data_IF_341680766941
#
_entry.id   IF_341680766941
#
_cell.length_a   1.000
_cell.length_b   1.000
_cell.length_c   1.000
_cell.angle_alpha   90.00
_cell.angle_beta   90.00
_cell.angle_gamma   90.00
#
_symmetry.space_group_name_H-M   'P 1'
#
loop_
_entity.id
_entity.type
_entity.pdbx_description
1 polymer ?
#
# COMPACT_ATOMS: atom_id res chain seq x y z
N UNK A 1 29.84 1.60 -9.03
CA UNK A 1 28.60 1.24 -8.78
C UNK A 1 28.17 -0.50 -9.26
N UNK A 2 27.69 -0.59 -8.16
CA UNK A 2 27.17 -2.21 -9.01
C UNK A 2 26.46 -2.41 -9.73
N UNK A 3 26.15 -3.10 -10.84
CA UNK A 3 25.27 -3.00 -11.96
C UNK A 3 23.94 -4.48 -10.98
N UNK A 4 22.90 -4.03 -10.64
CA UNK A 4 22.24 -4.87 -10.14
C UNK A 4 20.74 -5.41 -11.10
N UNK A 5 20.18 -6.10 -10.99
CA UNK A 5 19.40 -7.16 -11.74
C UNK A 5 17.93 -6.87 -10.72
N UNK A 6 16.83 -6.37 -11.03
CA UNK A 6 15.79 -5.93 -10.05
C UNK A 6 15.41 -8.01 -10.26
N UNK A 7 14.94 -8.43 -9.29
CA UNK A 7 13.74 -9.37 -9.25
C UNK A 7 12.56 -9.21 -8.16
N UNK A 8 11.64 -10.26 -8.93
CA UNK A 8 10.43 -10.35 -8.03
C UNK A 8 10.70 -10.48 -6.71
N UNK A 9 10.10 -10.15 -5.37
CA UNK A 9 9.52 -10.02 -4.12
C UNK A 9 9.76 -11.50 -3.73
N UNK A 10 8.71 -12.14 -5.06
CA UNK A 10 8.83 -13.29 -4.61
C UNK A 10 9.17 -14.33 -5.83
N UNK A 11 10.36 -14.20 -6.18
CA UNK A 11 11.46 -14.94 -6.41
C UNK A 11 11.56 -16.40 -5.99
N UNK A 12 11.38 -17.37 -6.40
CA UNK A 12 11.93 -18.69 -6.09
C UNK A 12 10.33 -19.20 -5.38
N UNK A 13 9.17 -18.89 -5.04
CA UNK A 13 7.78 -18.91 -4.99
C UNK A 13 7.00 -19.27 -6.63
N UNK A 14 6.31 -20.69 -6.22
CA UNK A 14 5.66 -21.31 -7.27
C UNK A 14 4.54 -20.35 -6.88
N UNK A 15 4.36 -18.86 -7.89
CA UNK A 15 2.95 -18.26 -7.87
C UNK A 15 2.51 -18.04 -9.46
N UNK A 16 1.65 -17.87 -9.50
CA UNK A 16 0.30 -18.56 -8.59
C UNK A 16 -0.03 -19.73 -7.94
N UNK A 17 0.40 -19.61 -6.23
CA UNK A 17 -0.25 -20.99 -5.95
C UNK A 17 -1.59 -21.37 -5.57
N UNK A 18 -2.44 -22.37 -5.66
CA UNK A 18 -4.04 -22.48 -5.32
C UNK A 18 -3.50 -23.86 -5.04
N UNK A 19 -4.27 -24.11 -3.53
CA UNK A 19 -4.76 -25.02 -2.34
C UNK A 19 -5.92 -25.50 -2.47
N UNK A 20 -6.77 -25.99 -2.31
CA UNK A 20 -8.30 -26.36 -1.73
C UNK A 20 -8.68 -25.12 -2.28
N UNK A 21 -9.84 -24.77 -1.72
CA UNK A 21 -10.39 -23.18 -2.03
C UNK A 21 -9.85 -21.79 -2.05
N UNK A 22 -8.49 -22.06 -1.96
CA UNK A 22 -7.36 -20.85 -2.13
C UNK A 22 -6.35 -20.44 -2.97
N UNK A 23 -6.57 -19.50 -3.70
CA UNK A 23 -5.36 -18.87 -4.74
C UNK A 23 -4.53 -17.68 -4.15
N UNK A 24 -3.27 -18.04 -4.01
CA UNK A 24 -2.26 -16.84 -3.98
C UNK A 24 -1.79 -16.67 -5.42
N UNK A 25 -1.36 -15.39 -5.66
CA UNK A 25 -0.86 -14.93 -6.81
C UNK A 25 0.01 -13.41 -6.07
N UNK A 26 1.04 -12.92 -7.08
CA UNK A 26 1.71 -11.75 -6.77
C UNK A 26 1.03 -10.55 -7.81
N UNK A 27 1.10 -9.59 -6.93
CA UNK A 27 0.58 -8.39 -7.79
C UNK A 27 1.61 -6.92 -7.21
N UNK A 28 1.98 -6.39 -8.69
CA UNK A 28 2.60 -5.39 -8.00
C UNK A 28 1.80 -4.27 -7.58
N UNK A 29 2.31 -3.31 -6.43
CA UNK A 29 1.61 -2.59 -5.93
C UNK A 29 1.73 -1.29 -6.68
N UNK A 30 2.53 -0.90 -7.52
CA UNK A 30 2.79 -0.07 -8.44
C UNK A 30 4.11 0.55 -7.22
N UNK A 31 3.94 2.26 -7.65
CA UNK A 31 5.17 3.68 -6.47
C UNK A 31 4.06 3.47 -5.19
N UNK A 32 5.28 3.06 -4.32
CA UNK A 32 4.24 3.01 -2.99
C UNK A 32 4.63 4.52 -1.72
N UNK A 33 3.99 5.09 -1.37
CA UNK A 33 4.45 6.52 -0.58
C UNK A 33 3.63 6.67 0.74
N UNK A 34 5.05 6.88 1.77
CA UNK A 34 4.63 6.74 2.99
C UNK A 34 4.33 9.07 2.98
N UNK A 35 3.17 9.16 3.76
CA UNK A 35 2.86 10.45 4.00
C UNK A 35 2.25 10.79 5.16
N UNK A 36 2.84 11.77 5.95
CA UNK A 36 2.52 12.02 7.04
C UNK A 36 2.43 13.69 7.48
N UNK A 37 1.40 14.35 7.24
CA UNK A 37 1.04 15.72 7.00
C UNK A 37 1.91 16.48 8.20
N UNK A 38 2.59 17.26 7.96
CA UNK A 38 2.62 18.38 9.59
C UNK A 38 1.39 18.83 10.22
N UNK A 39 2.15 18.97 11.91
CA UNK A 39 0.80 19.57 12.30
C UNK A 39 0.13 20.60 11.46
N UNK A 40 -1.06 20.66 11.47
CA UNK A 40 -2.32 21.32 11.19
C UNK A 40 -2.42 21.86 9.70
N UNK A 41 -1.40 21.06 8.68
CA UNK A 41 -1.65 20.68 7.58
C UNK A 41 -2.29 19.87 6.96
N UNK A 42 -3.25 19.09 7.32
CA UNK A 42 -3.99 17.81 7.12
C UNK A 42 -5.20 18.59 5.90
N UNK A 43 -5.39 19.55 6.09
CA UNK A 43 -6.36 20.17 5.04
C UNK A 43 -5.81 20.64 3.70
N UNK A 44 -4.36 21.21 4.01
CA UNK A 44 -3.64 21.39 2.59
C UNK A 44 -3.26 19.91 1.92
N UNK A 45 -2.87 19.09 3.13
CA UNK A 45 -2.72 17.59 2.47
C UNK A 45 -3.97 16.97 1.56
N UNK A 46 -5.06 17.06 2.38
CA UNK A 46 -6.28 16.42 1.24
C UNK A 46 -7.17 17.19 0.22
N UNK A 47 -6.76 18.77 0.08
CA UNK A 47 -6.58 19.26 -0.98
C UNK A 47 -5.82 19.25 -2.13
N UNK A 48 -4.40 19.18 -1.71
CA UNK A 48 -3.73 18.64 -2.85
C UNK A 48 -4.29 17.27 -3.27
N UNK A 49 -4.37 16.13 -2.24
CA UNK A 49 -5.13 15.02 -2.84
C UNK A 49 -6.26 15.33 -3.65
N UNK A 50 -6.83 15.67 -3.95
CA UNK A 50 -8.06 16.01 -4.55
C UNK A 50 -9.18 16.28 -3.97
N UNK A 51 -9.18 17.02 -2.35
CA UNK A 51 -10.24 17.00 -1.63
C UNK A 51 -10.77 15.83 -0.91
N UNK A 52 -10.09 14.65 -1.15
CA UNK A 52 -10.20 13.54 -0.32
C UNK A 52 -10.84 13.29 0.90
N UNK A 53 -10.62 12.90 1.73
CA UNK A 53 -10.96 12.57 3.17
C UNK A 53 -9.49 11.48 3.27
N UNK A 54 -8.81 11.89 4.55
CA UNK A 54 -7.65 11.23 5.03
C UNK A 54 -8.26 9.96 5.27
N UNK A 55 -7.45 9.13 5.46
CA UNK A 55 -8.48 7.44 5.94
C UNK A 55 -8.21 7.50 7.45
N UNK A 56 -9.17 7.04 7.70
CA UNK A 56 -9.34 6.80 9.23
C UNK A 56 -8.65 5.44 9.82
N UNK A 57 -8.46 5.20 11.22
CA UNK A 57 -8.00 4.01 11.67
C UNK A 57 -8.68 2.64 10.95
N UNK A 58 -7.83 2.00 10.45
CA UNK A 58 -8.25 0.32 9.34
C UNK A 58 -8.94 0.57 8.00
N UNK A 59 -9.05 2.17 7.25
CA UNK A 59 -9.52 2.34 6.34
C UNK A 59 -8.59 2.06 5.47
N UNK A 60 -9.03 2.07 4.14
CA UNK A 60 -8.48 1.58 2.96
C UNK A 60 -9.52 2.70 1.76
N UNK A 61 -8.93 4.26 1.37
CA UNK A 61 -9.77 4.89 0.09
C UNK A 61 -9.64 4.76 -1.02
N UNK A 62 -10.41 4.75 -2.04
CA UNK A 62 -10.06 5.07 -3.14
C UNK A 62 -9.55 6.53 -3.56
N UNK A 63 -8.36 6.63 -4.63
CA UNK A 63 -7.99 7.66 -4.60
C UNK A 63 -7.35 7.93 -6.37
N UNK A 64 -8.06 8.20 -7.17
CA UNK A 64 -8.13 7.82 -8.37
C UNK A 64 -7.72 6.36 -9.35
N UNK A 65 -6.65 6.05 -9.56
CA UNK A 65 -6.09 4.37 -9.60
C UNK A 65 -5.63 3.67 -8.56
N UNK A 66 -5.02 4.22 -7.80
CA UNK A 66 -4.66 4.17 -6.75
C UNK A 66 -5.44 4.17 -5.25
N UNK A 67 -4.82 4.12 -4.23
CA UNK A 67 -5.40 3.55 -3.12
C UNK A 67 -4.49 5.11 -1.73
N UNK A 68 -5.21 5.31 -0.55
CA UNK A 68 -4.93 5.69 0.51
C UNK A 68 -5.39 4.30 1.58
N UNK A 69 -4.04 4.54 2.06
CA UNK A 69 -4.19 3.19 3.34
C UNK A 69 -3.59 3.85 4.56
N UNK A 70 -4.50 3.26 5.18
CA UNK A 70 -3.98 3.90 7.08
C UNK A 70 -3.42 3.53 7.47
N UNK A 71 -1.70 3.88 7.66
CA UNK A 71 -1.02 2.62 8.29
C UNK A 71 -0.23 2.90 9.78
N UNK A 72 -0.53 4.36 9.99
CA UNK A 72 -0.80 4.85 11.45
C UNK A 72 -1.22 6.21 11.82
N UNK A 73 -1.30 6.24 13.35
CA UNK A 73 -1.45 7.80 13.41
C UNK A 73 -1.24 8.62 12.88
N UNK A 74 -1.72 9.50 12.14
CA UNK A 74 -1.18 10.99 11.18
C UNK A 74 -0.73 10.59 10.23
N UNK A 75 -0.59 9.14 9.62
CA UNK A 75 0.08 8.58 8.53
C UNK A 75 -0.64 7.34 7.67
N UNK A 76 -0.28 7.64 6.46
CA UNK A 76 -0.95 7.18 5.19
C UNK A 76 -0.12 6.69 3.83
N UNK A 77 -0.61 5.52 3.41
CA UNK A 77 0.16 4.75 2.54
C UNK A 77 -0.27 5.08 1.17
N UNK A 78 0.10 5.84 0.02
CA UNK A 78 -0.16 6.24 -1.18
C UNK A 78 0.13 5.15 -2.09
N UNK A 79 -0.46 4.46 -2.60
CA UNK A 79 -0.24 3.26 -3.26
C UNK A 79 -0.58 3.25 -4.91
N UNK A 80 -0.14 2.38 -6.17
CA UNK A 80 -0.42 2.54 -7.24
C UNK A 80 0.05 3.84 -8.14
N UNK A 81 0.19 4.93 -7.41
CA UNK A 81 0.47 6.07 -8.27
C UNK A 81 1.35 7.50 -7.49
N UNK A 82 2.43 7.90 -7.96
CA UNK A 82 3.32 8.65 -7.49
C UNK A 82 2.46 10.37 -6.78
N UNK A 83 2.70 10.90 -5.45
CA UNK A 83 1.43 11.53 -5.21
C UNK A 83 1.94 12.93 -6.21
N UNK A 84 0.92 14.08 -5.84
CA UNK A 84 0.65 15.33 -6.57
C UNK A 84 2.33 15.93 -6.34
N UNK A 85 2.35 17.11 -7.09
CA UNK A 85 3.63 17.89 -6.78
C UNK A 85 3.28 19.02 -5.43
N UNK A 86 4.36 19.19 -4.65
CA UNK A 86 4.19 20.17 -3.32
C UNK A 86 3.71 19.66 -2.30
N UNK A 87 3.08 18.14 -2.62
CA UNK A 87 3.32 17.37 -0.92
C UNK A 87 4.18 17.57 -0.22
N UNK A 88 5.31 17.48 -0.79
CA UNK A 88 6.25 17.55 0.60
C UNK A 88 6.27 18.88 1.31
N UNK A 89 5.35 19.78 0.64
CA UNK A 89 5.69 21.24 1.35
C UNK A 89 4.83 21.61 2.73
N UNK A 90 3.84 19.78 2.97
CA UNK A 90 2.65 20.32 4.01
C UNK A 90 2.85 18.97 4.14
N UNK A 91 4.09 17.77 4.29
CA UNK A 91 4.16 16.48 5.18
C UNK A 91 5.36 16.01 4.62
N UNK A 92 5.79 14.97 5.68
CA UNK A 92 7.19 14.10 5.18
C UNK A 92 5.96 13.24 4.15
N UNK A 93 6.94 13.08 2.52
CA UNK A 93 6.66 12.68 1.38
C UNK A 93 8.11 11.43 1.71
N UNK A 94 7.17 9.46 2.03
CA UNK A 94 8.89 8.82 1.76
C UNK A 94 8.43 7.68 0.44
N UNK A 95 8.98 7.60 0.21
CA UNK A 95 9.72 6.24 -1.33
C UNK A 95 9.43 4.98 -0.41
N UNK A 96 8.59 4.30 -0.50
CA UNK A 96 8.91 2.71 0.00
C UNK A 96 8.00 1.53 -1.01
N UNK A 97 8.25 1.62 -2.28
CA UNK A 97 7.96 0.40 -3.09
C UNK A 97 8.63 -0.52 -2.96
N UNK A 98 9.50 -0.47 -3.02
CA UNK A 98 10.95 -1.53 -2.76
C UNK A 98 10.93 -1.99 -1.80
N UNK A 99 10.59 -1.50 -0.59
CA UNK A 99 9.83 -2.67 0.71
C UNK A 99 8.57 -3.06 0.73
N UNK A 100 8.03 -3.07 -0.13
CA UNK A 100 6.74 -3.81 -0.29
C UNK A 100 6.58 -5.05 -1.08
N UNK A 101 5.92 -6.26 -0.40
CA UNK A 101 5.99 -7.20 -1.23
C UNK A 101 3.98 -7.74 -1.56
N UNK A 102 3.53 -7.66 -2.39
CA UNK A 102 2.00 -7.44 -2.71
C UNK A 102 1.62 -9.25 -3.22
N UNK A 103 0.73 -9.54 -2.64
CA UNK A 103 0.26 -10.57 -3.10
C UNK A 103 -1.88 -10.52 -3.04
N UNK A 104 -2.34 -11.04 -3.22
CA UNK A 104 -3.54 -11.33 -3.36
C UNK A 104 -3.79 -12.47 -3.59
N UNK A 105 -4.65 -12.81 -1.98
CA UNK A 105 -5.54 -14.21 -1.53
C UNK A 105 -6.80 -14.44 -1.39
N UNK A 106 -7.39 -15.33 -2.50
CA UNK A 106 -8.56 -14.63 -2.91
C UNK A 106 -9.40 -16.70 -2.93
N UNK A 107 -10.42 -16.81 -3.19
CA UNK A 107 -11.20 -18.20 -2.73
C UNK A 107 -11.78 -18.41 -1.95
N UNK A 108 -12.88 -18.95 -1.89
CA UNK A 108 -13.90 -19.30 -0.89
C UNK A 108 -12.90 -19.50 0.90
N UNK A 109 -11.94 -20.27 0.64
CA UNK A 109 -11.20 -20.25 1.83
C UNK A 109 -9.70 -19.64 2.42
N UNK A 110 -9.78 -18.27 1.73
CA UNK A 110 -9.01 -17.33 1.61
C UNK A 110 -9.30 -16.67 3.35
N UNK A 111 -10.28 -16.58 3.38
CA UNK A 111 -10.67 -15.91 4.88
C UNK A 111 -9.70 -17.04 6.12
N UNK A 112 -10.57 -18.37 6.13
CA UNK A 112 -10.08 -18.98 6.76
C UNK A 112 -8.33 -19.57 6.94
N UNK A 113 -7.71 -19.27 5.84
CA UNK A 113 -6.14 -18.87 6.09
C UNK A 113 -5.58 -17.58 6.79
N UNK A 114 -6.05 -16.77 6.45
CA UNK A 114 -5.86 -15.40 7.11
C UNK A 114 -6.33 -15.54 8.51
N UNK A 115 -7.29 -16.29 8.82
CA UNK A 115 -7.69 -16.10 10.05
C UNK A 115 -6.74 -17.27 11.20
N UNK A 116 -5.63 -18.19 11.12
CA UNK A 116 -4.89 -19.17 11.32
C UNK A 116 -3.57 -17.77 11.60
N UNK A 117 -3.32 -16.51 10.91
CA UNK A 117 -2.42 -15.94 11.31
C UNK A 117 -2.29 -14.89 11.83
N UNK A 118 -3.53 -14.37 12.35
CA UNK A 118 -4.16 -13.26 13.60
C UNK A 118 -3.71 -13.51 15.14
N UNK A 119 -3.69 -13.03 15.38
CA UNK A 119 -3.31 -13.61 17.27
C UNK A 119 -4.44 -12.81 17.93
N UNK A 120 -4.90 -13.87 18.46
CA UNK A 120 -6.18 -13.94 19.32
C UNK A 120 -6.80 -12.66 19.99
#
# INVERSE_FOLDING_TARGET
MARLIATSPFEGLSLPLAIGGARLSAVDPGPAWSVAPFRGHEAAVSRLLGGAMLPDPGQVLAWGEGRMIWVAPGRFLLAGRPPPEGLSAHASVVEQGDGLAVAVLEGSAAQDVLARLRPP
#
